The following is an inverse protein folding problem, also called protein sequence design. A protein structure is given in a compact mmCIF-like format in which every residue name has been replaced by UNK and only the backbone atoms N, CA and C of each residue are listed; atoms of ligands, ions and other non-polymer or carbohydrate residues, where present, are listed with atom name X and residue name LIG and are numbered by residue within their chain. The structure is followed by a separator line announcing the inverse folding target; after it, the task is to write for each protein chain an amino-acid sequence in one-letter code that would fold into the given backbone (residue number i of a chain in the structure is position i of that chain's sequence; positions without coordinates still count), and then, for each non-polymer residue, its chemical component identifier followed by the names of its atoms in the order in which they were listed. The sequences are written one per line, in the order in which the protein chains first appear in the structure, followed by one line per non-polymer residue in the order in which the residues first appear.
data_IF_887651018342
#
_entry.id   IF_887651018342
#
_cell.length_a   1.000
_cell.length_b   1.000
_cell.length_c   1.000
_cell.angle_alpha   90.00
_cell.angle_beta   90.00
_cell.angle_gamma   90.00
#
_symmetry.space_group_name_H-M   'P 1'
#
loop_
_entity.id
_entity.type
_entity.pdbx_description
1 polymer ?
#
# COMPACT_ATOMS: atom_id res chain seq x y z
N UNK A 1 -21.97 -5.75 16.37
CA UNK A 1 -20.17 -5.82 16.38
C UNK A 1 -19.86 -6.67 14.97
N UNK A 2 -19.50 -5.91 13.54
CA UNK A 2 -19.05 -7.29 12.54
C UNK A 2 -17.53 -6.82 12.96
N UNK A 3 -16.72 -8.00 12.59
CA UNK A 3 -15.73 -7.88 12.07
C UNK A 3 -15.40 -8.46 10.50
N UNK A 4 -14.64 -7.14 10.41
CA UNK A 4 -14.68 -6.95 8.36
C UNK A 4 -13.37 -7.35 8.40
N UNK A 5 -12.72 -8.37 7.87
CA UNK A 5 -11.22 -8.24 7.15
C UNK A 5 -10.98 -7.73 5.87
N UNK A 6 -9.83 -6.75 6.06
CA UNK A 6 -9.60 -6.27 4.25
C UNK A 6 -8.04 -7.30 4.19
N UNK A 7 -7.92 -8.05 3.18
CA UNK A 7 -6.87 -8.37 2.81
C UNK A 7 -6.58 -7.50 1.02
N UNK A 8 -5.00 -7.28 0.98
CA UNK A 8 -4.60 -6.66 -0.38
C UNK A 8 -3.93 -7.44 -0.99
N UNK A 9 -3.84 -7.61 -2.56
CA UNK A 9 -2.81 -8.50 -3.37
C UNK A 9 -1.67 -7.61 -3.73
N UNK A 10 -0.59 -7.91 -2.76
CA UNK A 10 0.81 -7.35 -3.14
C UNK A 10 1.34 -7.11 -4.76
N UNK A 11 1.95 -6.43 -4.92
CA UNK A 11 2.79 -6.29 -6.31
C UNK A 11 2.54 -7.73 -6.96
N UNK A 12 2.06 -7.68 -8.35
CA UNK A 12 2.52 -9.25 -9.26
C UNK A 12 3.50 -9.88 -8.92
N UNK A 13 5.08 -9.67 -8.33
CA UNK A 13 5.58 -10.62 -7.76
C UNK A 13 5.12 -11.68 -6.07
N UNK A 14 4.43 -11.19 -5.58
CA UNK A 14 4.32 -11.98 -3.91
C UNK A 14 2.82 -13.05 -4.21
N UNK A 15 1.97 -13.03 -5.41
CA UNK A 15 1.75 -14.37 -5.70
C UNK A 15 0.37 -14.58 -4.72
N UNK A 16 -0.32 -15.58 -5.32
CA UNK A 16 -1.60 -16.10 -4.32
C UNK A 16 -1.49 -16.36 -3.40
N UNK A 17 -0.13 -17.10 -2.99
CA UNK A 17 0.56 -17.62 -1.49
C UNK A 17 0.33 -16.68 -0.29
N UNK A 18 0.65 -15.36 -0.80
CA UNK A 18 0.74 -14.15 0.30
C UNK A 18 -0.43 -13.97 0.62
N UNK A 19 -1.63 -13.98 -0.29
CA UNK A 19 -2.92 -13.14 -0.22
C UNK A 19 -3.51 -14.72 0.71
N UNK A 20 -3.47 -15.94 0.28
CA UNK A 20 -3.84 -17.37 1.26
C UNK A 20 -3.48 -17.10 2.54
N UNK A 21 -2.68 -16.86 2.99
CA UNK A 21 -1.90 -16.43 4.63
C UNK A 21 -2.96 -15.15 5.22
N UNK A 22 -3.11 -14.43 4.45
CA UNK A 22 -3.92 -12.98 4.95
C UNK A 22 -5.20 -13.52 5.12
N UNK A 23 -5.85 -14.33 4.16
CA UNK A 23 -7.02 -14.77 4.50
C UNK A 23 -7.36 -15.73 5.48
N UNK A 24 -6.13 -16.79 5.43
CA UNK A 24 -6.34 -17.55 6.66
C UNK A 24 -6.18 -16.86 7.94
N UNK A 25 -5.34 -16.31 8.22
CA UNK A 25 -5.54 -15.59 9.23
C UNK A 25 -6.56 -14.29 9.71
N UNK A 26 -7.05 -14.06 8.86
CA UNK A 26 -8.78 -12.80 8.97
C UNK A 26 -9.81 -13.69 9.16
N UNK A 27 -9.49 -15.06 8.59
CA UNK A 27 -10.46 -16.47 8.94
C UNK A 27 -10.43 -16.75 10.64
N UNK A 28 -9.14 -16.67 10.75
CA UNK A 28 -8.82 -17.39 12.17
C UNK A 28 -9.40 -16.44 13.69
N UNK A 29 -9.48 -14.64 13.18
CA UNK A 29 -9.07 -13.79 13.73
C UNK A 29 -10.80 -13.62 14.08
N UNK A 30 -11.91 -14.07 13.09
CA UNK A 30 -13.31 -14.52 13.17
C UNK A 30 -13.83 -13.40 12.42
N UNK A 31 -13.22 -13.04 11.41
CA UNK A 31 -13.80 -12.08 10.35
C UNK A 31 -15.14 -12.64 9.52
N UNK A 32 -16.25 -12.00 9.85
CA UNK A 32 -17.36 -12.43 9.23
C UNK A 32 -17.33 -12.06 7.57
N UNK A 33 -17.15 -10.75 7.29
CA UNK A 33 -16.85 -10.72 6.30
C UNK A 33 -15.43 -10.25 5.87
N UNK A 34 -15.13 -10.91 4.86
CA UNK A 34 -13.46 -10.54 4.16
C UNK A 34 -13.80 -10.45 2.80
N UNK A 35 -12.62 -9.29 2.53
CA UNK A 35 -12.85 -8.23 1.25
C UNK A 35 -11.29 -7.96 0.82
N UNK A 36 -11.28 -8.30 -0.34
CA UNK A 36 -9.69 -8.56 -1.09
C UNK A 36 -9.67 -7.17 -1.59
N UNK A 37 -8.47 -6.73 -1.73
CA UNK A 37 -8.51 -5.80 -2.59
C UNK A 37 -7.56 -5.74 -3.91
N UNK A 38 -7.84 -5.71 -5.29
CA UNK A 38 -6.80 -6.42 -6.25
C UNK A 38 -5.44 -5.28 -6.08
N UNK A 39 -4.54 -5.85 -7.07
CA UNK A 39 -3.16 -4.91 -6.70
C UNK A 39 -2.87 -3.35 -6.86
N UNK A 40 -2.29 -2.59 -6.48
CA UNK A 40 -1.97 -1.39 -6.52
C UNK A 40 -1.26 -0.80 -7.83
N UNK A 41 -1.44 0.33 -8.63
CA UNK A 41 -0.35 0.96 -9.36
C UNK A 41 -0.37 1.94 -7.88
N UNK A 42 1.16 2.50 -7.88
CA UNK A 42 1.15 3.94 -7.07
C UNK A 42 0.00 4.84 -7.45
N UNK A 43 -0.93 5.15 -6.41
CA UNK A 43 -1.69 6.32 -6.67
C UNK A 43 -3.06 6.13 -7.39
N UNK A 44 -3.73 4.78 -7.58
CA UNK A 44 -4.72 4.36 -7.83
C UNK A 44 -5.75 4.44 -6.84
N UNK A 45 -7.49 4.51 -7.08
CA UNK A 45 -8.04 4.19 -5.78
C UNK A 45 -8.62 3.19 -5.13
N UNK A 46 -8.49 3.08 -4.04
CA UNK A 46 -8.91 1.90 -3.13
C UNK A 46 -10.47 1.34 -3.27
N UNK A 47 -11.15 1.06 -4.12
CA UNK A 47 -12.11 0.97 -4.05
C UNK A 47 -12.80 -0.13 -2.65
N UNK A 48 -12.31 -1.36 -3.09
CA UNK A 48 -12.82 -2.33 -1.47
C UNK A 48 -13.02 -1.45 -0.39
N UNK A 49 -11.66 -0.72 -0.14
CA UNK A 49 -11.50 -0.30 1.04
C UNK A 49 -12.41 1.02 1.40
N UNK A 50 -12.86 1.75 0.11
CA UNK A 50 -13.19 3.21 0.43
C UNK A 50 -14.99 2.66 0.47
N UNK A 51 -15.52 1.58 -0.37
CA UNK A 51 -16.28 0.65 0.02
C UNK A 51 -16.85 0.53 1.70
N UNK A 52 -15.95 -0.26 2.06
CA UNK A 52 -15.94 -0.64 3.73
C UNK A 52 -16.21 -0.05 4.57
N UNK A 53 -15.36 1.57 3.99
CA UNK A 53 -15.50 2.50 4.76
C UNK A 53 -16.74 3.42 4.48
N UNK A 54 -17.06 3.27 3.43
CA UNK A 54 -18.65 4.08 3.40
C UNK A 54 -20.17 3.25 3.95
N UNK A 55 -19.72 1.77 4.29
CA UNK A 55 -20.61 0.86 4.73
C UNK A 55 -20.92 0.43 6.30
N UNK A 56 -19.02 0.38 6.56
CA UNK A 56 -19.00 0.20 8.05
C UNK A 56 -19.84 1.21 9.30
N UNK A 57 -20.27 0.32 10.08
CA UNK A 57 -20.62 0.94 11.01
C UNK A 57 -20.47 0.84 12.27
N UNK A 58 -21.23 1.47 13.16
CA UNK A 58 -20.88 1.93 14.84
C UNK A 58 -20.88 0.46 15.42
N UNK A 59 -19.68 0.74 15.83
CA UNK A 59 -19.18 -1.01 17.01
C UNK A 59 -18.36 -1.59 15.92
N UNK A 60 -18.40 -1.36 14.86
CA UNK A 60 -17.82 -2.49 14.01
C UNK A 60 -16.59 -2.39 13.95
N UNK A 61 -15.79 -3.20 13.46
CA UNK A 61 -14.00 -3.52 13.24
C UNK A 61 -13.48 -3.91 11.84
N UNK A 62 -12.78 -3.29 11.68
CA UNK A 62 -11.95 -3.55 10.60
C UNK A 62 -10.85 -4.18 10.49
N UNK A 63 -10.53 -5.41 10.30
CA UNK A 63 -8.95 -6.13 10.76
C UNK A 63 -8.08 -6.27 9.58
N UNK A 64 -6.81 -5.73 9.62
CA UNK A 64 -5.95 -6.02 8.51
C UNK A 64 -4.60 -6.96 9.12
N UNK A 65 -3.64 -7.03 8.59
CA UNK A 65 -2.76 -8.48 9.42
C UNK A 65 -1.79 -7.38 9.33
N UNK A 66 -1.58 -6.48 8.53
CA UNK A 66 -0.37 -5.42 8.88
C UNK A 66 -0.97 -3.90 8.12
N UNK A 67 -0.79 -2.65 8.58
CA UNK A 67 -1.04 -1.09 8.56
C UNK A 67 -0.33 -0.95 6.64
N UNK A 68 0.18 -1.60 6.69
CA UNK A 68 0.77 -1.26 4.81
C UNK A 68 -0.15 -1.65 3.82
N UNK A 69 -0.86 -2.77 4.35
CA UNK A 69 -2.30 -3.45 3.22
C UNK A 69 -3.53 -1.54 3.42
N UNK A 70 -3.32 -1.38 4.36
CA UNK A 70 -4.32 0.24 4.19
C UNK A 70 -3.64 1.48 3.64
N UNK A 71 -2.37 1.55 3.82
CA UNK A 71 -1.67 2.47 3.13
C UNK A 71 -0.51 2.73 2.92
N UNK A 72 -0.20 3.56 2.07
CA UNK A 72 1.75 3.82 1.45
C UNK A 72 1.97 4.62 2.58
N UNK A 73 1.11 5.31 3.14
CA UNK A 73 1.91 6.93 3.62
C UNK A 73 0.80 7.18 4.84
N UNK A 74 1.97 7.74 6.21
CA UNK A 74 1.23 7.66 7.58
C UNK A 74 -0.39 8.88 7.25
N UNK A 75 -0.42 9.74 6.47
CA UNK A 75 -1.21 10.69 5.96
C UNK A 75 -2.37 9.50 5.35
N UNK A 76 -2.49 8.82 4.77
CA UNK A 76 -3.31 7.77 3.97
C UNK A 76 -4.00 6.94 5.44
N UNK A 77 -2.80 6.67 6.02
CA UNK A 77 -3.31 5.66 6.75
C UNK A 77 -4.38 6.31 8.31
N UNK A 78 -4.14 8.12 8.79
CA UNK A 78 -4.76 8.40 9.54
C UNK A 78 -6.18 8.77 8.71
N UNK A 79 -6.42 9.39 7.45
CA UNK A 79 -7.53 9.26 7.13
C UNK A 79 -8.54 8.18 7.09
N UNK A 80 -7.38 7.36 6.79
CA UNK A 80 -8.71 5.53 6.96
C UNK A 80 -9.01 5.87 8.31
N UNK A 81 -8.17 5.92 9.52
CA UNK A 81 -8.57 5.60 10.91
C UNK A 81 -9.53 7.02 11.84
N UNK A 82 -9.41 8.12 10.84
CA UNK A 82 -10.45 9.12 11.19
C UNK A 82 -11.97 8.63 10.80
N UNK A 83 -12.10 8.00 9.17
CA UNK A 83 -13.18 7.59 8.95
C UNK A 83 -13.78 6.55 9.58
N UNK A 84 -13.21 5.76 10.29
CA UNK A 84 -13.52 4.75 10.80
C UNK A 84 -13.89 5.22 12.05
N UNK A 85 -13.31 6.41 12.87
CA UNK A 85 -14.04 7.09 14.00
C UNK A 85 -15.16 7.77 13.93
N UNK A 86 -15.14 8.20 12.35
CA UNK A 86 -16.46 9.04 12.54
C UNK A 86 -17.30 8.51 11.97
N UNK A 87 -17.35 6.80 11.54
CA UNK A 87 -18.77 5.70 12.18
C UNK A 87 -18.60 5.20 13.00
N UNK A 88 -18.45 5.71 14.13
CA UNK A 88 -17.93 5.58 15.50
C UNK A 88 -17.63 3.39 15.60
N UNK A 89 -16.50 3.39 14.31
CA UNK A 89 -16.02 1.76 14.03
C UNK A 89 -14.31 1.74 14.63
N UNK A 90 -13.81 1.00 14.68
CA UNK A 90 -12.40 0.67 14.95
C UNK A 90 -11.44 -0.24 14.21
N UNK A 91 -9.98 -0.22 14.25
CA UNK A 91 -8.83 -1.03 13.47
C UNK A 91 -8.53 -1.51 14.17
N UNK A 92 -7.89 -2.81 14.29
CA UNK A 92 -7.47 -3.66 14.69
C UNK A 92 -6.45 -4.30 13.64
N UNK A 93 -5.02 -4.55 13.93
CA UNK A 93 -4.21 -4.89 13.12
C UNK A 93 -3.33 -6.11 13.77
N UNK A 94 -3.62 -7.45 13.10
CA UNK A 94 -3.01 -8.78 14.15
C UNK A 94 -1.27 -8.56 14.68
N UNK A 95 -0.42 -8.13 13.39
CA UNK A 95 0.51 -8.64 13.26
C UNK A 95 1.12 -7.68 14.37
N UNK A 96 0.64 -6.51 14.74
CA UNK A 96 1.11 -5.51 15.55
C UNK A 96 0.44 -5.40 17.33
N UNK A 97 -0.17 -6.55 17.18
CA UNK A 97 -1.07 -6.46 17.78
C UNK A 97 -2.14 -4.74 18.55
N UNK A 98 -2.21 -4.41 17.75
CA UNK A 98 -2.40 -2.82 17.62
C UNK A 98 -4.07 -2.79 17.54
N UNK A 99 -4.94 -1.91 18.29
CA UNK A 99 -6.16 -1.73 18.22
C UNK A 99 -6.60 -0.18 18.48
N UNK A 100 -6.92 0.42 17.70
CA UNK A 100 -7.69 1.88 17.93
C UNK A 100 -8.77 2.12 18.58
N UNK A 101 -9.23 0.68 19.57
CA UNK A 101 -9.91 1.30 20.53
C UNK A 101 -9.48 1.51 21.94
N UNK A 102 -10.19 1.73 23.18
CA UNK A 102 -9.99 2.57 24.28
C UNK A 102 -8.95 3.72 24.16
N UNK A 103 -7.82 3.17 25.72
CA UNK A 103 -6.79 4.40 25.10
C UNK A 103 -5.39 4.34 24.68
N UNK A 104 -5.10 2.69 24.57
CA UNK A 104 -4.45 2.83 23.55
C UNK A 104 -4.41 3.47 21.83
N UNK A 105 -5.65 3.39 21.42
CA UNK A 105 -6.27 3.58 20.09
C UNK A 105 -6.07 5.37 20.00
N UNK A 106 -6.36 6.12 21.21
CA UNK A 106 -5.78 8.04 21.45
C UNK A 106 -4.50 7.77 21.58
N UNK A 107 -3.29 7.12 21.96
CA UNK A 107 -2.18 7.20 22.17
C UNK A 107 -1.55 6.89 20.68
N UNK A 108 -2.18 5.63 20.17
CA UNK A 108 -1.63 5.66 18.67
C UNK A 108 -2.21 6.94 17.77
N UNK A 109 -3.29 7.29 17.66
CA UNK A 109 -3.46 8.82 16.94
C UNK A 109 -2.73 9.52 16.99
N UNK A 110 -2.72 10.08 18.02
CA UNK A 110 -1.67 11.09 18.51
C UNK A 110 -0.40 10.98 17.74
N UNK A 111 0.57 9.63 18.27
CA UNK A 111 1.57 9.25 17.60
C UNK A 111 1.74 9.61 15.46
N UNK A 112 0.52 9.20 15.44
CA UNK A 112 0.18 8.95 13.63
C UNK A 112 0.02 10.80 13.56
N UNK A 113 -0.36 11.44 14.17
CA UNK A 113 -0.65 12.75 13.85
C UNK A 113 0.47 13.15 14.19
N UNK A 114 1.17 13.30 14.91
CA UNK A 114 2.64 14.05 15.30
C UNK A 114 3.46 13.47 14.13
N UNK A 115 3.52 12.09 13.33
CA UNK A 115 4.65 11.73 12.55
C UNK A 115 3.93 12.19 11.11
N UNK A 116 2.61 12.32 10.64
CA UNK A 116 2.26 13.18 9.25
C UNK A 116 2.44 14.63 9.35
N UNK A 117 2.37 15.68 10.52
CA UNK A 117 3.35 16.39 10.64
C UNK A 117 4.59 16.64 10.34
N UNK A 118 5.38 15.43 10.15
CA UNK A 118 6.93 15.33 10.11
C UNK A 118 7.04 15.25 8.77
N UNK A 119 6.05 14.45 8.46
CA UNK A 119 5.94 13.74 6.57
C UNK A 119 5.78 14.78 5.33
N UNK A 120 6.96 14.93 4.59
CA UNK A 120 7.29 16.08 3.71
C UNK A 120 5.76 16.17 3.16
N UNK A 121 5.30 17.28 2.98
CA UNK A 121 3.67 17.68 2.54
C UNK A 121 3.71 17.41 1.03
N UNK A 122 5.24 16.99 0.03
CA UNK A 122 5.13 16.70 -0.79
C UNK A 122 5.29 15.77 -0.95
N UNK A 123 4.17 14.80 -1.94
CA UNK A 123 4.29 13.19 -2.43
C UNK A 123 5.56 13.34 -3.34
N UNK A 124 6.92 14.03 -3.09
CA UNK A 124 8.32 13.72 -3.86
C UNK A 124 8.31 12.05 -3.78
N UNK A 125 7.28 11.47 -4.15
CA UNK A 125 7.71 10.24 -4.93
C UNK A 125 8.66 9.42 -4.51
N UNK A 126 8.29 8.46 -3.16
CA UNK A 126 8.81 7.52 -3.63
C UNK A 126 8.53 6.23 -4.32
N UNK A 127 9.48 7.13 -5.79
CA UNK A 127 9.20 6.44 -6.87
C UNK A 127 9.65 5.33 -5.53
N UNK A 128 9.37 4.30 -5.63
CA UNK A 128 9.63 2.72 -5.97
C UNK A 128 11.08 2.60 -6.96
N UNK A 129 11.81 2.56 -6.41
CA UNK A 129 13.04 2.79 -7.17
C UNK A 129 13.33 2.09 -8.25
N UNK A 130 12.48 3.09 -9.14
CA UNK A 130 12.63 2.82 -10.39
C UNK A 130 13.98 2.43 -10.89
N UNK A 131 14.47 1.22 -11.17
CA UNK A 131 16.07 0.98 -11.51
C UNK A 131 16.93 1.98 -12.06
N UNK A 132 17.71 1.69 -11.48
CA UNK A 132 18.40 3.22 -11.42
C UNK A 132 18.55 3.54 -12.72
N UNK A 133 19.05 4.76 -13.15
CA UNK A 133 19.57 5.07 -14.50
C UNK A 133 20.72 4.85 -14.60
N UNK A 134 21.37 4.16 -14.05
CA UNK A 134 22.76 3.50 -13.77
C UNK A 134 22.47 2.05 -14.21
N UNK A 135 21.78 1.45 -14.10
CA UNK A 135 21.33 0.22 -14.16
C UNK A 135 20.92 -0.23 -15.62
N UNK A 136 19.97 0.33 -15.95
CA UNK A 136 19.27 0.66 -17.54
C UNK A 136 20.26 0.67 -18.49
N UNK A 137 20.99 1.61 -18.43
CA UNK A 137 22.27 2.33 -19.26
C UNK A 137 23.20 1.30 -19.33
N UNK A 138 23.68 0.57 -17.83
CA UNK A 138 24.67 -0.68 -17.98
C UNK A 138 23.73 -1.90 -18.73
N UNK A 139 22.89 -2.24 -19.02
CA UNK A 139 22.29 -3.19 -19.11
C UNK A 139 21.77 -3.31 -21.05
N UNK A 140 21.58 -1.80 -21.16
CA UNK A 140 21.60 -1.32 -22.58
C UNK A 140 22.88 -1.50 -23.25
N UNK A 141 24.43 -1.45 -22.72
CA UNK A 141 25.03 -1.16 -23.26
C UNK A 141 25.71 -2.82 -23.44
N UNK A 142 25.19 -3.58 -22.70
CA UNK A 142 25.77 -5.11 -22.33
C UNK A 142 24.92 -5.59 -23.54
N UNK A 143 24.07 -4.92 -24.34
CA UNK A 143 23.34 -5.34 -25.93
C UNK A 143 21.58 -5.90 -25.12
N UNK A 144 21.70 -6.13 -23.71
CA UNK A 144 19.93 -5.97 -23.22
C UNK A 144 19.00 -5.63 -23.57
N UNK A 145 17.94 -6.14 -24.65
CA UNK A 145 16.54 -5.27 -24.86
C UNK A 145 15.98 -4.57 -24.32
N UNK A 146 14.84 -3.49 -23.84
CA UNK A 146 14.39 -2.56 -23.50
C UNK A 146 13.02 -3.59 -22.91
N UNK A 147 12.84 -4.30 -23.30
CA UNK A 147 11.91 -5.52 -22.75
C UNK A 147 12.49 -6.22 -21.59
N UNK A 148 13.35 -6.91 -22.28
CA UNK A 148 13.89 -7.96 -21.17
C UNK A 148 15.04 -7.41 -20.11
N UNK A 149 15.05 -5.82 -20.29
CA UNK A 149 15.50 -4.85 -18.80
C UNK A 149 14.00 -4.60 -17.97
N UNK A 150 13.04 -4.36 -18.93
CA UNK A 150 11.98 -4.16 -17.80
C UNK A 150 11.65 -5.27 -17.41
N UNK A 151 12.06 -6.45 -17.21
CA UNK A 151 11.46 -8.05 -17.06
C UNK A 151 13.04 -8.14 -15.70
N UNK A 152 13.98 -7.62 -15.97
CA UNK A 152 14.93 -7.98 -15.21
C UNK A 152 15.11 -7.06 -13.97
N UNK A 153 14.56 -5.95 -14.32
CA UNK A 153 14.65 -4.84 -13.18
C UNK A 153 13.17 -4.65 -12.19
N UNK A 154 12.58 -5.72 -12.85
CA UNK A 154 10.82 -5.41 -12.25
C UNK A 154 10.10 -3.92 -12.25
N UNK A 155 10.12 -3.61 -13.40
CA UNK A 155 10.00 -1.89 -13.84
C UNK A 155 8.96 -2.26 -15.07
N UNK A 156 8.28 -1.47 -15.26
CA UNK A 156 7.22 -1.18 -16.86
C UNK A 156 8.58 -0.66 -17.57
N UNK A 157 7.71 -1.15 -18.93
CA UNK A 157 8.25 -0.87 -20.60
C UNK A 157 8.13 0.60 -20.30
N UNK A 158 7.59 1.06 -20.05
CA UNK A 158 7.28 2.38 -20.26
C UNK A 158 8.72 3.40 -19.28
N UNK A 159 8.86 3.20 -18.30
CA UNK A 159 9.69 3.35 -17.52
C UNK A 159 11.11 3.58 -18.23
N UNK A 160 11.55 1.79 -18.88
CA UNK A 160 12.40 2.08 -19.34
C UNK A 160 12.97 3.02 -20.49
N UNK A 161 11.95 2.90 -21.27
CA UNK A 161 11.82 3.75 -22.50
C UNK A 161 11.87 5.15 -22.23
N UNK A 162 11.16 5.69 -21.32
CA UNK A 162 11.36 7.41 -20.77
C UNK A 162 12.96 7.31 -20.11
N UNK A 163 13.52 6.65 -19.70
CA UNK A 163 14.88 7.01 -19.05
C UNK A 163 16.08 6.65 -20.37
N UNK A 164 15.81 5.79 -21.21
CA UNK A 164 16.68 5.77 -22.16
C UNK A 164 16.10 7.17 -23.32
N UNK A 165 15.05 7.87 -23.43
CA UNK A 165 15.08 9.24 -23.97
C UNK A 165 15.41 10.34 -23.23
N UNK A 166 15.82 10.20 -21.99
CA UNK A 166 16.14 11.13 -21.04
C UNK A 166 17.31 10.51 -21.09
N UNK A 167 17.76 10.50 -21.49
CA UNK A 167 19.56 9.80 -21.67
C UNK A 167 20.09 10.59 -23.21
N UNK A 168 19.68 10.57 -23.73
CA UNK A 168 19.43 10.48 -25.34
C UNK A 168 19.24 12.18 -25.70
N UNK A 169 18.82 12.38 -24.69
CA UNK A 169 18.44 14.23 -24.63
C UNK A 169 19.39 14.68 -23.90
N UNK A 170 20.11 13.91 -22.77
CA UNK A 170 21.28 14.57 -22.38
C UNK A 170 22.70 14.54 -23.04
N UNK A 171 22.65 13.54 -23.86
CA UNK A 171 23.97 13.28 -24.96
C UNK A 171 23.91 14.09 -25.95
N UNK A 172 22.76 14.94 -25.75
CA UNK A 172 22.85 15.48 -27.44
C UNK A 172 23.08 16.86 -26.56
N UNK A 173 22.65 17.77 -25.49
CA UNK A 173 23.09 19.00 -24.91
C UNK A 173 24.57 18.82 -24.83
#
# INVERSE_FOLDING_TARGET
MLKIGYARLGDEQLGDEHLEQQLAELERLGCQVIRTEEAYVDGAPAPVLAAILDFIAEGDQLIVTRLEHLATTSRQLLDVVARLQARGASLYVSDADLSTEGDGGRALRAVLEAVGQLEPTNGARRRRSGAEAHEIRALRRAGVGPVEIARRLGVSRMTVWRKLREMESEARA
#
